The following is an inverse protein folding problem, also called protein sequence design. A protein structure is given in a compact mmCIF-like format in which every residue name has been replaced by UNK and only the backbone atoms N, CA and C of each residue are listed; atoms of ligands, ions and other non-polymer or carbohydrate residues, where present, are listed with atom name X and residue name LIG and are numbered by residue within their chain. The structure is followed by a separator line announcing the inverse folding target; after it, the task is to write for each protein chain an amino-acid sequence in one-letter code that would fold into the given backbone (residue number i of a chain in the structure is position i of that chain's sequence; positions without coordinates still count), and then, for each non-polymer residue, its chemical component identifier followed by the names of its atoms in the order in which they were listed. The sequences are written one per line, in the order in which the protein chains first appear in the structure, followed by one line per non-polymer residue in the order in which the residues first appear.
data_IF_279798689507
#
_entry.id   IF_279798689507
#
_cell.length_a   1.000
_cell.length_b   1.000
_cell.length_c   1.000
_cell.angle_alpha   90.00
_cell.angle_beta   90.00
_cell.angle_gamma   90.00
#
_symmetry.space_group_name_H-M   'P 1'
#
loop_
_entity.id
_entity.type
_entity.pdbx_description
1 polymer ?
#
# COMPACT_ATOMS: atom_id res chain seq x y z
N UNK A 1 -7.55 -24.42 -59.86
CA UNK A 1 -6.80 -25.60 -58.73
C UNK A 1 -7.19 -24.95 -57.39
N UNK A 2 -7.25 -25.79 -56.51
CA UNK A 2 -7.91 -25.39 -55.01
C UNK A 2 -7.06 -24.47 -54.14
N UNK A 3 -7.80 -23.36 -53.54
CA UNK A 3 -7.40 -22.65 -52.26
C UNK A 3 -6.71 -24.05 -51.27
N UNK A 4 -6.41 -23.31 -50.26
CA UNK A 4 -6.40 -22.12 -49.01
C UNK A 4 -5.20 -21.36 -48.92
N UNK A 5 -5.17 -20.04 -48.29
CA UNK A 5 -6.50 -19.16 -47.20
C UNK A 5 -5.45 -19.34 -45.83
N UNK A 6 -4.99 -18.02 -45.28
CA UNK A 6 -5.18 -18.17 -43.95
C UNK A 6 -5.14 -16.37 -43.60
N UNK A 7 -6.02 -16.21 -42.93
CA UNK A 7 -6.63 -14.83 -42.57
C UNK A 7 -6.11 -14.20 -41.26
N UNK A 8 -5.07 -12.81 -41.49
CA UNK A 8 -4.74 -11.97 -40.17
C UNK A 8 -6.13 -11.66 -39.56
N UNK A 9 -6.14 -12.03 -38.58
CA UNK A 9 -7.07 -11.00 -37.45
C UNK A 9 -6.36 -11.12 -36.61
N UNK A 10 -5.90 -9.72 -36.06
CA UNK A 10 -7.30 -8.76 -35.10
C UNK A 10 -6.46 -8.79 -33.29
N UNK A 11 -5.45 -8.02 -33.27
CA UNK A 11 -4.84 -8.02 -31.86
C UNK A 11 -5.96 -7.30 -31.23
N UNK A 12 -7.14 -8.39 -30.51
CA UNK A 12 -7.36 -7.59 -29.16
C UNK A 12 -6.70 -8.22 -28.11
N UNK A 13 -6.52 -6.98 -27.12
CA UNK A 13 -5.76 -7.06 -25.95
C UNK A 13 -6.42 -7.75 -25.10
N UNK A 14 -5.67 -8.21 -24.38
CA UNK A 14 -5.93 -9.70 -22.85
C UNK A 14 -5.83 -8.88 -21.90
N UNK A 15 -6.98 -8.71 -21.22
CA UNK A 15 -6.97 -8.42 -19.66
C UNK A 15 -6.68 -9.91 -19.20
N UNK A 16 -5.74 -9.91 -18.35
CA UNK A 16 -5.17 -11.21 -17.41
C UNK A 16 -6.06 -10.90 -16.07
N UNK A 17 -7.15 -12.47 -16.29
CA UNK A 17 -8.27 -12.49 -15.37
C UNK A 17 -7.25 -13.08 -14.48
N UNK A 18 -7.85 -13.31 -13.07
CA UNK A 18 -6.76 -14.18 -12.17
C UNK A 18 -7.04 -16.03 -12.00
N UNK A 19 -8.01 -16.24 -13.06
CA UNK A 19 -8.59 -17.57 -13.48
C UNK A 19 -7.31 -18.15 -13.71
N UNK A 20 -5.84 -17.50 -14.75
CA UNK A 20 -5.09 -18.00 -15.26
C UNK A 20 -4.06 -18.26 -14.64
N UNK A 21 -4.02 -17.38 -13.58
CA UNK A 21 -2.88 -17.56 -12.94
C UNK A 21 -2.81 -18.94 -11.36
N UNK A 22 -4.43 -18.97 -11.37
CA UNK A 22 -4.02 -20.27 -10.57
C UNK A 22 -3.96 -21.50 -11.21
N UNK A 23 -3.71 -21.84 -12.45
CA UNK A 23 -3.81 -22.96 -12.96
C UNK A 23 -2.40 -23.80 -13.10
N UNK A 24 -1.31 -22.95 -12.30
CA UNK A 24 0.08 -23.38 -12.32
C UNK A 24 0.53 -24.18 -10.71
N UNK A 25 -0.66 -23.94 -10.09
CA UNK A 25 -0.32 -24.37 -8.32
C UNK A 25 -0.87 -26.00 -8.48
N UNK A 26 -0.74 -27.21 -9.36
CA UNK A 26 -0.81 -27.99 -9.43
C UNK A 26 0.61 -28.98 -8.66
N UNK A 27 0.72 -28.75 -7.63
CA UNK A 27 0.94 -29.57 -6.45
C UNK A 27 0.85 -31.10 -6.91
N UNK A 28 1.71 -32.53 -7.84
CA UNK A 28 1.51 -33.60 -7.61
C UNK A 28 2.26 -34.09 -6.45
N UNK A 29 0.86 -34.67 -6.06
CA UNK A 29 1.54 -35.59 -4.51
C UNK A 29 2.40 -36.62 -4.67
N UNK A 30 3.11 -37.24 -3.94
CA UNK A 30 3.40 -38.87 -4.57
C UNK A 30 2.55 -40.00 -3.85
N UNK A 31 3.26 -41.50 -4.56
CA UNK A 31 1.91 -42.17 -4.61
C UNK A 31 2.41 -42.73 -3.12
N UNK A 32 0.66 -42.94 -2.85
CA UNK A 32 0.54 -43.37 -1.84
C UNK A 32 -0.81 -43.45 -0.97
N UNK A 33 -2.02 -43.09 -1.84
CA UNK A 33 -3.22 -42.40 -1.55
C UNK A 33 -4.18 -43.86 -0.52
N UNK A 34 -4.19 -43.40 0.18
CA UNK A 34 -5.51 -43.66 1.06
C UNK A 34 -6.38 -42.55 0.53
N UNK A 35 -7.16 -42.78 -0.55
CA UNK A 35 -8.32 -41.26 -0.77
C UNK A 35 -9.25 -41.31 0.52
N UNK A 36 -8.55 -40.06 1.32
CA UNK A 36 -9.80 -38.88 2.12
C UNK A 36 -10.32 -38.42 0.86
N UNK A 37 -11.73 -38.89 0.33
CA UNK A 37 -12.80 -37.89 0.39
C UNK A 37 -12.68 -36.57 1.00
N UNK A 38 -12.01 -35.65 1.00
CA UNK A 38 -12.36 -34.49 1.42
C UNK A 38 -13.88 -33.99 0.23
N UNK A 39 -14.82 -34.24 0.17
CA UNK A 39 -15.81 -33.63 -0.11
C UNK A 39 -15.51 -32.21 -0.42
N UNK A 40 -15.67 -32.18 -1.69
CA UNK A 40 -15.87 -31.16 -2.25
C UNK A 40 -15.56 -29.48 -1.32
N UNK A 41 -14.65 -29.19 -0.52
CA UNK A 41 -14.18 -28.22 0.15
C UNK A 41 -14.47 -26.92 -1.30
N UNK A 42 -15.42 -26.38 -0.98
CA UNK A 42 -15.22 -25.24 -2.06
C UNK A 42 -14.60 -23.91 -1.89
N UNK A 43 -12.94 -24.50 -2.36
CA UNK A 43 -12.26 -23.05 -2.79
C UNK A 43 -12.96 -22.16 -3.75
N UNK A 44 -13.46 -21.58 -2.57
CA UNK A 44 -14.58 -19.96 -2.94
C UNK A 44 -13.21 -19.41 -3.67
N UNK A 45 -13.52 -18.91 -5.06
CA UNK A 45 -12.31 -18.29 -5.44
C UNK A 45 -12.57 -16.86 -4.78
N UNK A 46 -11.81 -16.46 -4.53
CA UNK A 46 -10.93 -15.35 -3.96
C UNK A 46 -11.04 -14.81 -2.47
N UNK A 47 -10.52 -15.86 -1.84
CA UNK A 47 -10.12 -16.11 -0.19
C UNK A 47 -8.60 -14.93 -0.13
N UNK A 48 -8.91 -13.84 -0.90
CA UNK A 48 -7.09 -13.12 -0.60
C UNK A 48 -6.69 -12.85 0.70
N UNK A 49 -5.56 -13.08 0.34
CA UNK A 49 -4.30 -12.64 1.84
C UNK A 49 -5.11 -13.17 3.09
N UNK A 50 -6.00 -14.37 3.14
CA UNK A 50 -6.72 -14.95 4.29
C UNK A 50 -5.81 -15.71 6.01
N UNK A 51 -4.13 -15.92 5.11
CA UNK A 51 -3.45 -16.30 6.06
C UNK A 51 -2.05 -15.77 5.68
N UNK A 52 -2.47 -14.94 5.87
CA UNK A 52 -0.90 -13.79 5.55
C UNK A 52 -1.18 -13.03 6.68
N UNK A 53 -0.64 -12.71 7.53
CA UNK A 53 0.39 -12.25 8.69
C UNK A 53 0.37 -10.93 8.30
N UNK A 54 0.34 -9.86 8.94
CA UNK A 54 0.52 -8.28 8.68
C UNK A 54 1.58 -8.28 9.30
N UNK A 55 2.69 -7.65 8.08
CA UNK A 55 3.86 -7.39 8.57
C UNK A 55 4.12 -5.68 8.41
N UNK A 56 4.92 -4.83 9.58
CA UNK A 56 5.60 -3.63 9.66
C UNK A 56 5.93 -3.14 8.11
N UNK A 57 6.08 -3.41 7.19
CA UNK A 57 6.46 -2.87 6.04
C UNK A 57 5.49 -1.94 4.63
N UNK A 58 6.73 -1.56 4.23
CA UNK A 58 5.96 -0.94 3.28
C UNK A 58 6.55 -1.10 1.75
N UNK A 59 5.85 -2.12 0.98
CA UNK A 59 6.26 -1.77 -0.50
C UNK A 59 6.64 -0.68 -1.31
N UNK A 60 7.90 -0.29 -0.99
CA UNK A 60 8.33 0.99 -1.81
C UNK A 60 7.90 0.52 -3.39
N UNK A 61 8.14 1.16 -3.72
CA UNK A 61 8.03 1.45 -5.26
C UNK A 61 7.36 0.12 -5.58
N UNK A 62 5.82 -0.27 -5.55
CA UNK A 62 5.39 -1.37 -5.43
C UNK A 62 4.63 -1.12 -7.12
N UNK A 63 4.14 -0.36 -8.23
CA UNK A 63 4.24 -0.41 -9.21
C UNK A 63 5.35 -0.72 -10.34
N UNK A 64 6.51 -1.34 -9.83
CA UNK A 64 7.54 -1.95 -9.89
C UNK A 64 7.37 -3.77 -10.23
N UNK A 65 6.34 -4.20 -9.29
CA UNK A 65 5.99 -5.55 -8.97
C UNK A 65 5.56 -5.93 -10.46
N UNK A 66 5.71 -6.93 -10.52
CA UNK A 66 5.15 -7.90 -11.64
C UNK A 66 3.62 -8.06 -11.24
N UNK A 67 3.25 -7.96 -10.31
CA UNK A 67 1.65 -8.13 -10.17
C UNK A 67 1.77 -6.18 -8.66
N UNK A 68 1.16 -5.58 -9.51
CA UNK A 68 1.08 -4.21 -8.18
C UNK A 68 -0.43 -4.58 -7.22
N UNK A 69 0.33 -4.02 -6.03
CA UNK A 69 -1.08 -4.12 -4.49
C UNK A 69 -0.66 -5.50 -4.24
N UNK A 70 -0.94 -6.33 -5.18
CA UNK A 70 -1.26 -7.77 -4.73
C UNK A 70 0.32 -8.50 -4.28
N UNK A 71 1.79 -8.24 -4.92
CA UNK A 71 2.90 -8.79 -4.17
C UNK A 71 3.33 -8.02 -3.04
N UNK A 72 2.84 -6.59 -2.88
CA UNK A 72 2.84 -6.55 -1.26
C UNK A 72 2.08 -6.78 -0.25
N UNK A 73 0.84 -7.16 -0.60
CA UNK A 73 -0.29 -7.57 0.17
C UNK A 73 0.00 -8.93 0.45
N UNK A 74 0.61 -9.97 -0.47
CA UNK A 74 0.76 -11.55 -0.48
C UNK A 74 2.10 -11.59 0.82
N UNK A 75 2.77 -10.33 0.64
CA UNK A 75 3.61 -10.79 2.06
C UNK A 75 3.70 -9.99 3.15
N UNK A 76 2.23 -9.51 3.26
CA UNK A 76 1.52 -8.77 4.49
C UNK A 76 2.37 -7.37 4.53
N UNK A 77 2.83 -7.06 3.59
CA UNK A 77 2.76 -5.63 4.16
C UNK A 77 1.25 -5.03 3.63
N UNK A 78 1.13 -4.25 4.98
CA UNK A 78 -0.36 -2.82 5.03
C UNK A 78 0.28 -1.78 4.71
N UNK A 79 1.67 -1.47 3.72
CA UNK A 79 1.68 0.09 3.32
C UNK A 79 2.21 -0.41 2.01
N UNK A 80 1.95 0.44 0.64
CA UNK A 80 2.23 0.14 -0.18
C UNK A 80 1.90 1.53 -1.01
N UNK A 81 3.30 2.21 -2.04
CA UNK A 81 3.23 3.27 -2.87
C UNK A 81 3.00 3.19 -4.35
N UNK A 82 2.10 4.13 -4.90
CA UNK A 82 2.24 4.84 -6.13
C UNK A 82 2.95 6.34 -6.60
N UNK A 83 3.49 6.12 -7.40
CA UNK A 83 4.53 7.50 -8.05
C UNK A 83 3.31 7.73 -9.05
N UNK A 84 2.37 9.04 -8.97
CA UNK A 84 1.61 9.70 -9.18
C UNK A 84 1.86 10.66 -10.31
N UNK A 85 1.61 10.76 -11.97
CA UNK A 85 2.07 11.69 -12.85
C UNK A 85 0.23 11.92 -13.09
N UNK A 86 0.34 13.43 -13.77
CA UNK A 86 -0.98 13.38 -14.17
C UNK A 86 -0.45 13.91 -15.85
N UNK A 87 -1.44 13.31 -16.87
CA UNK A 87 -1.09 13.90 -18.41
C UNK A 87 -2.43 13.61 -18.69
N UNK A 88 -2.69 14.72 -19.38
CA UNK A 88 -3.60 15.01 -20.00
C UNK A 88 -5.20 14.72 -19.31
N UNK A 89 -5.27 15.20 -18.08
CA UNK A 89 -6.42 14.42 -17.65
C UNK A 89 -6.20 13.19 -16.79
N UNK A 90 -5.02 12.22 -16.88
CA UNK A 90 -5.16 10.78 -16.69
C UNK A 90 -3.82 10.67 -16.02
N UNK A 91 -4.31 10.38 -14.44
CA UNK A 91 -3.17 9.71 -13.61
C UNK A 91 -2.45 8.26 -13.93
N UNK A 92 -1.74 8.55 -14.37
CA UNK A 92 -0.50 7.72 -15.04
C UNK A 92 0.52 7.16 -13.52
N UNK A 93 1.04 5.95 -13.78
CA UNK A 93 1.62 5.47 -12.50
C UNK A 93 3.27 4.93 -13.38
N UNK A 94 4.33 5.63 -12.36
CA UNK A 94 5.87 4.99 -12.84
C UNK A 94 6.46 5.85 -12.25
N UNK A 95 8.05 5.34 -11.84
CA UNK A 95 9.11 5.92 -11.56
C UNK A 95 9.87 7.59 -12.19
N UNK A 96 9.50 6.78 -13.60
CA UNK A 96 9.98 8.04 -14.38
C UNK A 96 8.86 8.05 -15.35
N UNK A 97 8.96 9.45 -15.79
CA UNK A 97 8.13 9.87 -17.04
C UNK A 97 8.47 8.73 -18.75
N UNK A 98 9.58 8.53 -18.59
CA UNK A 98 10.02 6.98 -19.80
C UNK A 98 9.25 5.94 -19.54
N UNK A 99 8.97 5.28 -18.23
CA UNK A 99 8.62 4.48 -17.87
C UNK A 99 6.81 4.20 -18.18
N UNK A 100 6.49 5.41 -18.27
CA UNK A 100 4.81 5.34 -18.10
C UNK A 100 3.92 5.30 -19.79
N UNK A 101 3.08 4.46 -19.35
CA UNK A 101 2.02 3.77 -20.23
C UNK A 101 0.84 3.95 -19.86
N UNK A 102 -0.37 3.98 -21.23
CA UNK A 102 -1.78 4.65 -20.88
C UNK A 102 -2.33 3.17 -20.49
N UNK A 103 -1.91 1.96 -20.55
CA UNK A 103 -2.53 1.30 -19.60
C UNK A 103 -2.32 0.96 -18.01
N UNK A 104 -1.40 1.73 -17.54
CA UNK A 104 -0.81 1.85 -16.51
C UNK A 104 -1.27 2.94 -15.26
N UNK A 105 -2.60 2.98 -15.44
CA UNK A 105 -3.21 3.91 -14.75
C UNK A 105 -3.16 4.12 -12.85
N UNK A 106 -3.55 4.89 -12.20
CA UNK A 106 -3.85 5.27 -10.53
C UNK A 106 -4.88 3.89 -10.33
N UNK A 107 -5.97 4.14 -11.23
CA UNK A 107 -7.40 3.28 -11.16
C UNK A 107 -6.58 1.74 -11.19
N UNK A 108 -6.30 1.63 -12.58
CA UNK A 108 -5.98 0.26 -12.74
C UNK A 108 -5.16 -0.60 -11.71
N UNK A 109 -4.27 0.03 -11.73
CA UNK A 109 -3.09 -0.41 -10.42
C UNK A 109 -3.34 -0.72 -9.37
N UNK A 110 -4.24 0.26 -8.48
CA UNK A 110 -4.67 0.28 -6.88
C UNK A 110 -5.94 0.59 -6.84
N UNK A 111 -6.49 1.47 -7.45
CA UNK A 111 -8.04 1.74 -6.47
C UNK A 111 -9.37 0.50 -7.02
N UNK A 112 -9.26 0.03 -8.33
CA UNK A 112 -10.08 -1.16 -8.69
C UNK A 112 -9.58 -2.11 -8.31
N UNK A 113 -8.55 -3.19 -7.72
CA UNK A 113 -8.06 -3.93 -7.05
C UNK A 113 -8.49 -3.95 -5.96
N UNK A 114 -8.01 -2.99 -5.33
CA UNK A 114 -8.57 -3.08 -3.95
C UNK A 114 -10.12 -2.75 -3.83
N UNK A 115 -11.32 -1.74 -4.55
CA UNK A 115 -12.74 -1.86 -4.56
C UNK A 115 -12.79 -3.59 -4.84
N UNK A 116 -12.34 -4.39 -5.87
CA UNK A 116 -12.68 -5.82 -5.72
C UNK A 116 -12.35 -6.66 -4.74
N UNK A 117 -10.72 -6.38 -3.87
CA UNK A 117 -10.73 -7.16 -2.53
C UNK A 117 -11.29 -6.42 -1.80
N UNK A 118 -11.54 -5.81 -1.40
CA UNK A 118 -12.47 -5.19 -0.12
C UNK A 118 -14.00 -5.16 -0.61
N UNK A 119 -14.56 -5.48 -1.65
CA UNK A 119 -16.32 -5.61 -1.91
C UNK A 119 -16.12 -7.50 -1.79
N UNK A 120 -15.10 -7.56 -1.94
CA UNK A 120 -15.29 -9.42 -1.61
C UNK A 120 -15.09 -9.78 -0.03
N UNK A 121 -14.44 -8.93 0.54
CA UNK A 121 -14.50 -9.19 2.32
C UNK A 121 -15.51 -8.62 2.76
N UNK A 122 -15.86 -7.78 2.22
CA UNK A 122 -17.53 -7.14 3.13
C UNK A 122 -18.52 -7.11 2.04
N UNK A 123 -19.29 -8.50 2.02
CA UNK A 123 -20.20 -9.07 0.84
C UNK A 123 -21.71 -8.65 1.80
N UNK A 124 -22.33 -7.86 0.78
CA UNK A 124 -23.87 -7.83 1.21
C UNK A 124 -24.81 -9.05 0.77
N UNK A 125 -24.78 -9.20 2.56
CA UNK A 125 -25.95 -10.53 2.58
C UNK A 125 -26.18 -10.76 3.63
N UNK A 126 -27.38 -11.96 4.03
CA UNK A 126 -28.70 -11.64 5.47
C UNK A 126 -27.74 -12.14 6.45
N UNK A 127 -26.37 -12.24 6.35
CA UNK A 127 -25.34 -12.09 8.05
C UNK A 127 -24.51 -11.01 8.26
N UNK A 128 -24.35 -10.06 7.22
CA UNK A 128 -23.35 -8.79 7.63
C UNK A 128 -24.84 -7.83 8.11
N UNK A 129 -25.76 -7.89 7.68
CA UNK A 129 -27.20 -7.34 7.59
C UNK A 129 -27.48 -7.46 9.61
N UNK A 130 -27.25 -9.03 10.14
CA UNK A 130 -27.26 -9.41 11.33
C UNK A 130 -26.29 -8.81 11.82
N UNK A 131 -25.04 -8.54 11.92
CA UNK A 131 -23.87 -8.42 12.37
C UNK A 131 -23.86 -6.94 13.04
N UNK A 132 -24.84 -5.98 11.76
CA UNK A 132 -25.26 -4.38 11.61
C UNK A 132 -26.46 -4.33 12.57
N UNK A 133 -27.26 -5.58 12.92
CA UNK A 133 -28.07 -4.94 14.04
C UNK A 133 -27.55 -5.27 15.41
N UNK A 134 -26.64 -6.15 15.67
CA UNK A 134 -25.74 -6.39 16.98
C UNK A 134 -24.78 -5.28 17.00
N UNK A 135 -25.10 -3.89 16.25
CA UNK A 135 -24.08 -2.96 16.10
C UNK A 135 -22.38 -3.13 15.75
N UNK A 136 -22.21 -3.98 15.28
CA UNK A 136 -20.75 -4.42 14.13
C UNK A 136 -21.09 -3.71 12.85
N UNK A 137 -20.48 -2.69 12.90
CA UNK A 137 -21.00 -1.68 11.43
C UNK A 137 -19.33 -1.76 10.94
N UNK A 138 -18.48 -2.35 11.47
CA UNK A 138 -16.89 -1.54 10.78
C UNK A 138 -16.93 -2.71 9.78
N UNK A 139 -16.30 -2.28 8.40
CA UNK A 139 -15.84 -2.51 7.33
C UNK A 139 -14.33 -3.67 7.42
N UNK A 140 -14.65 -4.90 7.35
CA UNK A 140 -13.18 -5.22 6.85
C UNK A 140 -11.93 -4.96 6.25
N UNK A 141 -11.14 -4.52 6.39
CA UNK A 141 -9.78 -4.41 5.54
C UNK A 141 -8.90 -5.64 4.82
N UNK A 142 -8.18 -5.70 4.18
CA UNK A 142 -7.30 -6.50 3.17
C UNK A 142 -7.15 -7.94 4.13
N UNK A 143 -6.26 -7.97 4.99
CA UNK A 143 -5.91 -9.40 5.49
C UNK A 143 -7.05 -9.61 6.50
N UNK A 144 -7.38 -11.54 6.65
CA UNK A 144 -8.59 -12.04 7.42
C UNK A 144 -7.88 -12.29 8.51
N UNK A 145 -6.33 -12.28 8.85
CA UNK A 145 -5.49 -12.61 9.83
C UNK A 145 -5.55 -11.20 10.87
N UNK A 146 -6.00 -10.09 10.47
CA UNK A 146 -6.60 -8.92 11.15
C UNK A 146 -7.03 -7.73 10.53
N UNK A 147 -8.70 -8.04 10.30
CA UNK A 147 -9.13 -7.49 9.60
C UNK A 147 -9.37 -5.68 9.99
N UNK A 148 -9.00 -5.48 10.72
CA UNK A 148 -9.57 -4.09 11.43
C UNK A 148 -7.79 -3.43 10.87
N UNK A 149 -7.00 -4.03 10.22
CA UNK A 149 -5.64 -3.69 10.03
C UNK A 149 -6.03 -2.53 8.86
N UNK A 150 -5.77 -1.14 8.94
CA UNK A 150 -5.79 -0.33 7.87
C UNK A 150 -4.94 -0.64 6.65
N UNK A 151 -5.05 -0.57 5.65
CA UNK A 151 -3.86 -0.81 4.38
C UNK A 151 -3.21 1.14 4.01
N UNK A 152 -2.23 1.50 4.49
CA UNK A 152 -2.00 2.53 3.81
C UNK A 152 -1.60 2.76 2.25
N UNK A 153 -2.22 3.57 1.73
CA UNK A 153 -1.99 3.79 -0.23
C UNK A 153 -0.92 4.75 0.36
N UNK A 154 0.00 4.91 -0.20
CA UNK A 154 0.76 6.55 -0.44
C UNK A 154 0.97 6.57 -1.85
N UNK A 155 0.79 8.29 -2.10
CA UNK A 155 0.53 8.51 -3.15
C UNK A 155 1.33 9.51 -3.69
N UNK A 156 2.39 9.60 -4.40
CA UNK A 156 3.63 10.11 -4.32
C UNK A 156 2.94 11.28 -5.70
N UNK A 157 2.92 12.32 -5.45
CA UNK A 157 2.76 13.36 -6.70
C UNK A 157 3.93 13.85 -7.25
N UNK A 158 4.33 13.50 -8.32
CA UNK A 158 5.61 13.49 -9.59
C UNK A 158 5.30 14.56 -10.40
N UNK A 159 4.03 15.00 -10.31
CA UNK A 159 3.89 16.42 -11.41
C UNK A 159 3.06 17.40 -10.03
N UNK A 160 2.66 18.96 -10.96
CA UNK A 160 2.58 19.72 -10.18
C UNK A 160 1.21 19.53 -9.42
N UNK A 161 1.49 19.64 -8.37
CA UNK A 161 0.87 19.23 -6.35
C UNK A 161 -0.75 19.83 -7.11
N UNK A 162 -0.97 21.10 -6.83
CA UNK A 162 -2.11 22.06 -6.93
C UNK A 162 -2.81 21.30 -8.46
N UNK A 163 -2.43 21.50 -9.57
CA UNK A 163 -3.31 20.89 -10.72
C UNK A 163 -3.45 19.31 -10.33
N UNK A 164 -2.20 17.95 -9.88
CA UNK A 164 -2.52 16.99 -9.74
C UNK A 164 -3.44 16.40 -8.01
N UNK A 165 -3.47 17.06 -7.32
CA UNK A 165 -3.95 16.36 -6.11
C UNK A 165 -5.87 16.56 -6.48
N UNK A 166 -6.20 17.40 -7.13
CA UNK A 166 -7.62 17.20 -7.07
C UNK A 166 -7.96 16.24 -8.16
N UNK A 167 -7.21 15.62 -9.34
CA UNK A 167 -7.26 14.35 -9.94
C UNK A 167 -7.34 13.12 -8.62
N UNK A 168 -6.45 12.94 -8.01
CA UNK A 168 -6.12 11.89 -7.04
C UNK A 168 -7.35 11.93 -6.36
N UNK A 169 -7.61 12.91 -5.44
CA UNK A 169 -9.03 13.19 -4.64
C UNK A 169 -10.34 12.08 -5.25
N UNK A 170 -10.48 12.38 -7.17
CA UNK A 170 -11.40 12.44 -7.45
C UNK A 170 -11.72 10.99 -7.94
N UNK A 171 -10.13 10.48 -8.18
CA UNK A 171 -9.86 8.39 -8.40
C UNK A 171 -10.32 8.35 -7.04
N UNK A 172 -10.44 8.92 -5.51
CA UNK A 172 -10.91 7.97 -4.74
C UNK A 172 -12.26 7.98 -4.69
N UNK A 173 -12.78 8.26 -5.35
CA UNK A 173 -14.46 8.11 -5.18
C UNK A 173 -14.83 6.53 -4.79
N UNK A 174 -14.81 5.46 -6.02
CA UNK A 174 -14.92 4.31 -5.44
C UNK A 174 -14.52 3.59 -4.32
N UNK A 175 -13.98 4.20 -3.63
CA UNK A 175 -13.78 3.96 -2.56
C UNK A 175 -14.50 4.69 -1.16
N UNK A 176 -14.35 5.87 -1.52
CA UNK A 176 -15.24 6.61 -0.61
C UNK A 176 -16.66 6.68 -0.54
N UNK A 177 -17.22 6.17 -1.61
CA UNK A 177 -18.79 5.86 -1.93
C UNK A 177 -18.84 4.58 -1.14
N UNK A 178 -18.32 3.48 -0.77
CA UNK A 178 -18.13 2.37 -0.18
C UNK A 178 -17.99 2.30 0.84
N UNK A 179 -17.48 3.67 1.50
CA UNK A 179 -17.24 3.96 2.88
C UNK A 179 -15.90 2.62 3.52
N UNK A 180 -15.18 2.71 2.48
CA UNK A 180 -13.42 2.54 2.66
C UNK A 180 -12.69 3.37 3.33
N UNK A 181 -12.53 4.48 2.47
CA UNK A 181 -11.73 5.20 3.22
C UNK A 181 -11.37 5.54 4.56
N UNK A 182 -10.37 5.68 5.39
CA UNK A 182 -10.67 6.43 6.61
C UNK A 182 -10.55 8.14 6.37
N UNK A 183 -10.96 8.71 7.64
CA UNK A 183 -11.64 9.98 7.33
C UNK A 183 -11.54 10.82 8.61
N UNK A 184 -11.46 12.21 8.50
CA UNK A 184 -11.25 13.55 9.96
C UNK A 184 -12.30 14.60 8.92
N UNK A 185 -13.28 14.70 10.47
CA UNK A 185 -14.15 15.43 10.31
C UNK A 185 -13.35 16.72 11.38
N UNK A 186 -13.99 17.60 11.20
CA UNK A 186 -13.51 19.15 11.59
C UNK A 186 -12.24 19.10 13.36
N UNK A 187 -13.68 18.41 14.20
CA UNK A 187 -13.08 18.27 15.27
C UNK A 187 -12.34 16.85 16.05
N UNK A 188 -11.96 16.40 15.35
CA UNK A 188 -11.24 14.90 15.17
C UNK A 188 -9.54 15.50 15.78
N UNK A 189 -9.29 14.58 16.67
CA UNK A 189 -7.76 14.68 16.71
C UNK A 189 -6.96 13.62 16.23
N UNK A 190 -7.67 12.86 16.03
CA UNK A 190 -7.39 11.09 15.17
C UNK A 190 -8.15 10.77 13.99
N UNK A 191 -7.51 10.06 12.85
CA UNK A 191 -7.84 9.54 11.66
C UNK A 191 -9.73 8.26 12.32
N UNK A 192 -10.18 8.59 12.08
CA UNK A 192 -11.14 7.24 12.05
C UNK A 192 -10.73 6.12 10.71
N UNK A 193 -10.20 5.52 11.45
CA UNK A 193 -9.13 4.73 10.59
C UNK A 193 -11.00 3.32 10.07
N UNK A 194 -10.39 3.48 8.53
CA UNK A 194 -11.28 2.04 7.74
C UNK A 194 -10.12 1.16 7.24
N UNK A 195 -10.34 0.29 6.00
CA UNK A 195 -10.25 -0.08 5.13
C UNK A 195 -9.18 0.33 4.64
N UNK A 196 -8.66 1.49 4.43
CA UNK A 196 -7.73 2.24 3.60
C UNK A 196 -7.57 3.66 4.20
N UNK A 197 -6.47 4.02 4.16
CA UNK A 197 -5.87 5.06 4.64
C UNK A 197 -4.93 5.81 3.78
N UNK A 198 -5.34 7.05 2.75
CA UNK A 198 -4.66 7.66 1.79
C UNK A 198 -4.12 8.57 1.89
N UNK A 199 -2.46 8.44 2.22
CA UNK A 199 -1.26 9.56 2.37
C UNK A 199 -1.03 10.20 1.19
N UNK A 200 -0.99 11.28 1.17
CA UNK A 200 -0.39 12.20 -0.01
C UNK A 200 1.15 12.51 0.26
N UNK A 201 2.29 12.08 -0.14
CA UNK A 201 3.78 12.42 -0.50
C UNK A 201 3.55 13.07 -1.70
N UNK A 202 5.43 13.47 -1.68
CA UNK A 202 6.12 14.11 -3.18
C UNK A 202 5.35 15.35 -3.19
N UNK A 203 4.62 16.12 -4.05
CA UNK A 203 4.10 17.60 -4.58
C UNK A 203 2.69 17.50 -3.63
N UNK A 204 2.48 16.54 -3.19
CA UNK A 204 0.94 16.91 -2.83
C UNK A 204 1.05 18.41 -1.40
N UNK A 205 0.06 19.16 -2.21
CA UNK A 205 0.21 20.58 -1.30
C UNK A 205 -0.58 20.60 -0.06
N UNK A 206 0.09 21.16 0.88
CA UNK A 206 -0.14 20.71 2.19
C UNK A 206 -1.34 21.81 2.45
N UNK A 207 -1.45 22.84 2.02
CA UNK A 207 -2.48 23.99 2.19
C UNK A 207 -3.48 23.75 1.36
N UNK A 208 -3.67 22.65 0.58
CA UNK A 208 -5.15 22.14 0.06
C UNK A 208 -5.58 21.38 1.02
N UNK A 209 -4.52 20.41 2.18
CA UNK A 209 -5.45 19.78 2.95
C UNK A 209 -5.84 20.81 4.16
N UNK A 210 -4.62 21.38 4.49
CA UNK A 210 -4.89 22.30 5.39
C UNK A 210 -6.60 23.05 5.41
N UNK A 211 -6.99 23.56 4.11
CA UNK A 211 -8.33 23.92 4.05
C UNK A 211 -9.52 23.37 4.34
N UNK A 212 -8.88 22.16 4.35
CA UNK A 212 -10.49 20.75 4.34
C UNK A 212 -10.22 20.20 5.04
N UNK A 213 -10.49 20.96 6.24
CA UNK A 213 -10.63 19.95 7.90
C UNK A 213 -11.77 18.98 7.67
N UNK A 214 -12.51 18.63 6.91
CA UNK A 214 -13.07 17.26 6.69
C UNK A 214 -13.16 16.89 5.45
N UNK A 215 -12.28 15.49 5.25
CA UNK A 215 -11.45 14.61 4.10
C UNK A 215 -11.42 13.43 4.49
N UNK A 216 -11.23 12.43 3.63
CA UNK A 216 -9.88 11.54 3.86
C UNK A 216 -9.30 10.70 3.28
N UNK A 217 -8.45 12.06 3.00
CA UNK A 217 -6.90 11.64 2.40
C UNK A 217 -5.80 12.72 3.28
N UNK A 218 -4.51 12.23 4.02
CA UNK A 218 -3.91 12.71 4.31
C UNK A 218 -2.42 13.06 4.30
N UNK A 219 -1.33 13.43 5.07
CA UNK A 219 -0.42 14.01 4.66
C UNK A 219 0.90 13.13 5.18
N UNK A 220 1.86 12.87 4.50
CA UNK A 220 3.14 12.23 5.00
C UNK A 220 4.15 13.33 5.71
N UNK A 221 3.70 13.94 7.00
CA UNK A 221 4.99 14.81 7.49
C UNK A 221 6.58 14.53 7.35
N UNK A 222 7.02 15.98 6.84
CA UNK A 222 8.67 15.52 6.89
C UNK A 222 9.13 15.46 8.63
N UNK A 223 9.25 14.21 8.24
CA UNK A 223 10.15 13.49 9.82
C UNK A 223 11.12 14.34 10.13
N UNK A 224 12.16 14.80 9.41
CA UNK A 224 13.29 15.59 9.72
C UNK A 224 13.11 17.15 10.30
N UNK A 225 11.80 17.66 10.01
CA UNK A 225 11.43 18.82 10.10
C UNK A 225 10.04 19.00 10.74
N UNK A 226 9.51 18.21 11.48
CA UNK A 226 8.23 17.88 12.31
C UNK A 226 8.12 19.53 13.29
N UNK A 227 7.22 20.17 13.11
CA UNK A 227 6.34 21.02 13.96
C UNK A 227 5.05 21.30 14.78
N UNK A 228 4.35 21.79 15.14
CA UNK A 228 2.75 21.31 15.59
C UNK A 228 1.50 21.82 14.50
N UNK A 229 2.11 21.84 13.55
CA UNK A 229 1.32 21.76 12.72
C UNK A 229 0.77 20.30 12.32
N UNK A 230 1.82 19.50 12.16
CA UNK A 230 1.54 18.04 11.94
C UNK A 230 1.21 17.06 13.18
N UNK A 231 -0.17 17.05 12.94
CA UNK A 231 -1.20 16.84 14.14
C UNK A 231 -1.93 15.03 13.09
N UNK A 232 -1.89 14.10 14.09
CA UNK A 232 -2.45 12.97 13.49
C UNK A 232 -3.31 12.81 12.96
N UNK A 233 -4.54 13.60 13.04
CA UNK A 233 -5.72 14.08 12.30
C UNK A 233 -5.14 14.67 10.75
N UNK A 234 -4.00 14.89 10.81
CA UNK A 234 -3.56 15.47 9.19
C UNK A 234 -2.58 14.71 8.21
N UNK A 235 -1.47 14.02 9.46
CA UNK A 235 -0.20 13.39 9.35
C UNK A 235 0.10 11.94 10.10
N UNK A 236 -0.91 10.90 9.57
CA UNK A 236 -0.75 9.77 10.93
C UNK A 236 0.57 9.03 10.42
N UNK A 237 1.47 9.72 9.07
CA UNK A 237 2.83 9.21 9.31
C UNK A 237 3.69 10.28 9.11
N UNK A 238 4.86 10.09 9.36
CA UNK A 238 5.78 11.12 8.66
C UNK A 238 6.88 10.18 8.60
N UNK A 239 7.67 10.87 7.09
CA UNK A 239 8.74 10.52 6.79
C UNK A 239 10.30 10.60 6.58
N UNK A 240 11.40 10.19 6.23
CA UNK A 240 12.39 10.85 5.54
C UNK A 240 13.34 10.23 4.94
N UNK A 241 14.39 10.82 4.36
CA UNK A 241 15.46 9.82 3.59
C UNK A 241 16.37 9.70 4.61
N UNK A 242 17.00 8.30 4.60
CA UNK A 242 18.29 8.09 5.36
C UNK A 242 19.37 8.95 4.76
N UNK A 243 19.48 9.08 3.67
CA UNK A 243 20.30 9.46 2.90
C UNK A 243 20.79 10.95 3.62
N UNK A 244 19.00 12.22 3.66
CA UNK A 244 19.31 13.30 3.58
C UNK A 244 19.20 13.62 5.22
N UNK A 245 18.96 12.35 5.99
CA UNK A 245 18.72 12.52 7.43
C UNK A 245 20.30 12.43 8.27
N UNK A 246 20.96 11.24 7.65
CA UNK A 246 22.40 11.33 8.38
C UNK A 246 23.32 10.57 7.54
N UNK A 247 22.89 10.22 6.29
CA UNK A 247 24.08 10.11 5.09
C UNK A 247 24.54 8.60 6.13
N UNK A 248 23.80 7.38 6.03
CA UNK A 248 24.53 6.35 6.64
C UNK A 248 23.90 5.41 5.46
N UNK A 249 24.98 4.33 5.28
CA UNK A 249 25.31 3.40 3.82
C UNK A 249 24.78 1.98 4.79
N UNK A 250 24.84 1.61 5.48
CA UNK A 250 24.75 0.51 6.22
C UNK A 250 25.67 -0.66 6.50
N UNK A 251 26.87 -0.06 5.77
CA UNK A 251 27.97 -1.08 5.32
C UNK A 251 28.95 -1.08 6.49
N UNK A 252 28.69 0.18 7.65
CA UNK A 252 29.49 -0.09 8.92
C UNK A 252 28.07 0.49 9.75
N UNK A 253 28.65 -0.02 11.39
CA UNK A 253 27.49 0.49 12.56
C UNK A 253 27.34 2.21 12.46
N UNK A 254 25.90 2.50 12.14
CA UNK A 254 26.05 3.81 12.84
C UNK A 254 26.73 4.08 13.81
N UNK A 255 27.03 5.53 13.62
CA UNK A 255 27.72 6.72 14.64
C UNK A 255 26.76 6.74 15.96
N UNK A 256 27.68 7.02 17.03
CA UNK A 256 26.25 7.91 18.04
C UNK A 256 25.61 8.66 17.80
N UNK A 257 26.34 9.76 17.06
CA UNK A 257 25.23 10.57 16.07
C UNK A 257 24.51 10.46 15.61
N UNK A 258 24.43 9.71 14.16
CA UNK A 258 24.14 9.01 13.53
C UNK A 258 22.37 8.40 14.47
N UNK A 259 22.94 7.38 15.64
CA UNK A 259 21.80 6.95 15.90
C UNK A 259 20.95 8.52 17.07
N UNK A 260 21.73 9.03 17.41
CA UNK A 260 21.35 10.50 18.20
C UNK A 260 19.85 10.79 17.53
N UNK A 261 21.10 11.12 16.09
CA UNK A 261 19.91 12.36 15.10
C UNK A 261 18.63 11.13 14.87
N UNK A 262 18.97 9.73 14.45
CA UNK A 262 17.53 9.17 13.79
C UNK A 262 16.37 8.87 15.19
N UNK A 263 16.79 8.15 16.38
CA UNK A 263 16.62 8.82 18.13
C UNK A 263 15.32 9.67 18.03
N UNK A 264 15.92 11.09 17.82
CA UNK A 264 14.88 12.27 18.08
C UNK A 264 13.87 12.35 16.96
N UNK A 265 14.29 12.15 16.05
CA UNK A 265 13.75 12.30 15.07
C UNK A 265 12.12 11.18 15.46
N UNK A 266 12.46 9.83 15.66
CA UNK A 266 11.52 8.93 16.18
C UNK A 266 10.75 9.74 17.36
N UNK A 267 11.53 9.80 18.18
CA UNK A 267 10.84 10.47 19.53
C UNK A 267 10.09 11.35 19.17
N UNK A 268 10.48 12.40 18.41
CA UNK A 268 9.54 13.37 18.21
C UNK A 268 8.20 12.97 17.47
N UNK A 269 8.34 12.07 16.76
CA UNK A 269 7.00 12.09 15.62
C UNK A 269 5.98 11.03 16.59
N UNK A 270 6.86 10.08 17.33
CA UNK A 270 5.98 9.56 18.48
C UNK A 270 5.09 9.97 19.67
N UNK A 271 5.95 10.96 20.38
CA UNK A 271 5.23 12.28 20.81
C UNK A 271 4.45 13.01 20.64
N UNK A 272 4.18 13.37 19.05
CA UNK A 272 3.08 14.13 18.33
C UNK A 272 2.16 12.79 17.92
N UNK A 273 2.57 11.59 18.25
CA UNK A 273 1.04 10.31 17.54
C UNK A 273 1.43 10.04 16.08
N UNK A 274 2.41 10.23 15.84
CA UNK A 274 3.02 10.06 14.29
C UNK A 274 3.25 8.49 13.96
N UNK A 275 3.49 7.87 13.14
CA UNK A 275 3.96 6.95 13.17
C UNK A 275 5.33 7.27 12.05
N UNK A 276 6.31 6.59 12.25
CA UNK A 276 7.45 6.98 11.36
C UNK A 276 8.19 6.11 10.00
N UNK A 277 8.43 6.28 8.93
CA UNK A 277 8.91 5.63 7.55
C UNK A 277 10.39 5.97 7.54
N UNK A 278 11.38 5.81 7.21
CA UNK A 278 12.58 5.87 6.76
C UNK A 278 13.05 5.05 5.30
N UNK A 279 13.17 6.16 4.62
CA UNK A 279 12.97 5.22 3.06
C UNK A 279 14.55 5.43 2.24
N UNK A 280 14.90 5.52 0.87
CA UNK A 280 15.92 5.48 0.51
C UNK A 280 17.44 4.95 1.11
N UNK A 281 16.83 3.09 1.93
CA UNK A 281 17.73 2.53 2.69
C UNK A 281 18.43 1.85 1.46
N UNK A 282 19.92 1.35 1.94
CA UNK A 282 20.52 0.37 1.13
C UNK A 282 20.07 -0.40 0.77
N UNK A 283 19.92 -0.80 -0.84
CA UNK A 283 19.59 -2.42 -1.63
C UNK A 283 20.36 -3.39 -1.30
N UNK A 284 21.56 -3.06 -1.83
CA UNK A 284 22.91 -3.82 -1.43
C UNK A 284 24.45 -3.14 -0.99
N UNK A 285 24.89 -3.71 -0.15
CA UNK A 285 24.95 -5.29 0.52
C UNK A 285 23.69 -5.62 1.19
N UNK A 286 23.54 -6.91 0.60
CA UNK A 286 22.26 -7.38 1.81
C UNK A 286 22.48 -7.67 3.03
N UNK A 287 23.86 -7.45 3.34
CA UNK A 287 24.10 -7.10 4.77
C UNK A 287 24.13 -5.62 5.59
N UNK A 288 23.85 -4.21 4.90
CA UNK A 288 23.65 -3.71 5.04
C UNK A 288 22.64 -3.00 5.01
N UNK A 289 21.72 -3.34 4.40
CA UNK A 289 20.07 -3.19 4.28
C UNK A 289 19.78 -4.18 5.73
N UNK A 290 20.00 -4.89 5.70
CA UNK A 290 20.01 -6.41 7.09
C UNK A 290 19.69 -5.36 8.16
N UNK A 291 21.25 -4.30 8.25
CA UNK A 291 21.56 -4.08 9.13
C UNK A 291 20.57 -2.41 9.91
N UNK A 292 20.93 -2.08 8.65
CA UNK A 292 19.40 -0.44 8.35
C UNK A 292 18.35 -1.18 8.91
N UNK A 293 17.61 -1.79 8.64
CA UNK A 293 16.41 -2.73 9.06
C UNK A 293 16.22 -3.33 10.23
N UNK A 294 17.34 -3.62 11.05
CA UNK A 294 17.53 -3.88 12.30
C UNK A 294 17.85 -3.44 13.14
N UNK A 295 18.51 -2.11 12.65
CA UNK A 295 18.93 -1.06 13.74
C UNK A 295 17.42 0.14 13.75
N UNK A 296 16.57 0.09 12.56
CA UNK A 296 15.36 0.41 12.75
C UNK A 296 14.04 -0.08 12.96
N UNK A 297 14.39 -0.94 13.23
CA UNK A 297 13.78 -1.47 14.22
C UNK A 297 13.91 -1.65 16.10
N UNK A 298 15.20 -1.55 16.29
CA UNK A 298 15.61 -1.38 17.56
C UNK A 298 15.32 0.28 17.58
N UNK A 299 15.67 0.97 17.07
CA UNK A 299 14.86 2.61 17.32
C UNK A 299 13.31 2.73 17.31
N UNK A 300 12.82 1.72 17.30
CA UNK A 300 11.38 2.01 16.91
C UNK A 300 10.79 2.48 15.78
N UNK A 301 11.04 2.18 14.55
CA UNK A 301 10.71 2.79 13.74
C UNK A 301 9.34 1.93 13.16
N UNK A 302 8.24 2.51 12.78
CA UNK A 302 6.67 1.84 12.63
C UNK A 302 6.88 0.87 11.81
N UNK A 303 7.20 1.63 10.46
CA UNK A 303 7.26 1.26 8.96
C UNK A 303 8.48 1.13 8.10
N UNK A 304 8.83 -0.73 7.87
CA UNK A 304 10.42 -0.46 7.40
C UNK A 304 10.00 -0.30 5.81
N UNK A 305 10.68 0.61 4.86
CA UNK A 305 10.65 0.94 3.26
C UNK A 305 11.42 -0.18 2.76
N UNK A 306 10.67 -1.21 2.22
CA UNK A 306 11.37 -2.03 1.50
C UNK A 306 11.34 -2.56 -0.12
N UNK A 307 12.34 -2.76 -0.98
CA UNK A 307 12.22 -2.85 -2.06
C UNK A 307 12.55 -4.94 -2.40
N UNK A 308 12.97 -5.18 -1.61
CA UNK A 308 12.48 -6.77 -0.93
C UNK A 308 12.04 -7.24 -0.29
N UNK A 309 10.42 -7.55 -0.31
CA UNK A 309 9.94 -8.10 0.67
C UNK A 309 10.12 -9.18 1.35
N UNK A 310 10.33 -10.32 0.30
CA UNK A 310 10.71 -11.85 1.37
C UNK A 310 11.85 -11.55 2.00
N UNK A 311 12.73 -10.79 1.79
CA UNK A 311 13.82 -10.66 3.11
C UNK A 311 12.97 -9.63 4.28
N UNK A 312 12.15 -8.55 3.97
CA UNK A 312 11.85 -7.75 4.95
C UNK A 312 10.64 -8.37 5.59
N UNK A 313 9.89 -9.34 5.55
CA UNK A 313 8.93 -10.13 6.20
C UNK A 313 9.50 -11.52 6.72
N UNK A 314 10.68 -11.53 7.08
CA UNK A 314 11.60 -12.94 7.59
C UNK A 314 12.24 -12.65 8.46
N UNK A 315 12.88 -10.81 9.17
CA UNK A 315 13.37 -10.41 9.74
C UNK A 315 12.99 -10.57 11.26
#
# INVERSE_FOLDING_TARGET
MLVPFIALLGSQGFPISYADATEHWNVSAPRGAHSFDYGTYPLVSGDYFRNVPVANCHSHNDYWRDVPLFTGLSHGCYSTEADVWLFNGTLLVGHDVASLRSERTFSSLYIDPLVAILDQKNPVNQYVSFAEQLGHVEKNGVFDTNSAQTLQLLVDVKTDGEQTWPYVVAALEPLRTRGYLSFVNQNDTEPNSRAVTVIGTGNTPLEYLLARPERDYFFDAPLAALNSTFTPSLSPLASTSLQTAVNWLGIFPATATQLDILETYITQAHAQGLKTRIWDNPSWPRFARDRVWLTFLDLGVDLLNADDLQAVTSL
#
